data_IF_662410143254
#
_entry.id   IF_662410143254
#
_cell.length_a   1.000
_cell.length_b   1.000
_cell.length_c   1.000
_cell.angle_alpha   90.00
_cell.angle_beta   90.00
_cell.angle_gamma   90.00
#
_symmetry.space_group_name_H-M   'P 1'
#
loop_
_entity.id
_entity.type
_entity.pdbx_description
1 polymer ?
#
# COMPACT_ATOMS: atom_id res chain seq x y z
N UNK A 1 -15.18 44.07 31.98
CA UNK A 1 -15.66 42.75 31.15
C UNK A 1 -15.06 42.85 29.87
N UNK A 2 -15.05 43.72 28.84
CA UNK A 2 -14.47 44.14 27.45
C UNK A 2 -13.26 43.89 27.22
N UNK A 3 -12.31 43.88 28.32
CA UNK A 3 -10.53 43.50 28.33
C UNK A 3 -10.42 41.66 28.46
N UNK A 4 -11.29 41.11 29.16
CA UNK A 4 -11.02 39.64 29.56
C UNK A 4 -11.83 39.09 28.00
N UNK A 5 -12.94 39.93 27.77
CA UNK A 5 -13.31 39.04 26.21
C UNK A 5 -12.73 38.98 24.97
N UNK A 6 -11.91 40.44 25.02
CA UNK A 6 -10.17 40.07 24.26
C UNK A 6 -9.41 39.62 24.34
N UNK A 7 -8.86 39.30 25.45
CA UNK A 7 -7.87 38.73 25.64
C UNK A 7 -8.40 37.00 25.72
N UNK A 8 -9.92 36.58 25.90
CA UNK A 8 -10.39 35.16 25.73
C UNK A 8 -10.01 34.57 24.18
N UNK A 9 -10.32 35.80 22.68
CA UNK A 9 -10.39 35.89 21.72
C UNK A 9 -8.99 35.77 21.17
N UNK A 10 -8.18 36.59 21.89
CA UNK A 10 -6.64 36.15 21.24
C UNK A 10 -6.42 34.81 21.86
N UNK A 11 -6.14 33.96 22.97
CA UNK A 11 -6.06 32.89 23.28
C UNK A 11 -6.34 31.53 22.54
N UNK A 12 -7.93 32.15 21.90
CA UNK A 12 -8.25 30.94 21.28
C UNK A 12 -7.96 31.07 19.72
N UNK A 13 -7.57 31.89 19.58
CA UNK A 13 -7.13 32.50 17.99
C UNK A 13 -5.16 31.56 18.24
N UNK A 14 -4.88 31.96 19.24
CA UNK A 14 -3.33 31.17 19.26
C UNK A 14 -3.32 30.13 19.30
N UNK A 15 -4.16 29.59 20.29
CA UNK A 15 -4.37 28.20 20.24
C UNK A 15 -4.77 27.42 18.85
N UNK A 16 -5.71 27.95 18.25
CA UNK A 16 -6.26 27.30 16.64
C UNK A 16 -4.52 27.71 15.86
N UNK A 17 -3.67 28.30 15.68
CA UNK A 17 -2.64 28.66 14.78
C UNK A 17 -2.21 27.22 15.12
N UNK A 18 -1.61 27.56 16.51
CA UNK A 18 -0.16 26.14 17.35
C UNK A 18 -0.88 24.69 16.85
N UNK A 19 -2.34 24.58 16.97
CA UNK A 19 -3.06 23.53 16.07
C UNK A 19 -3.00 23.17 14.94
N UNK A 20 -3.16 24.37 14.06
CA UNK A 20 -2.90 23.77 12.87
C UNK A 20 -1.45 23.72 12.51
N UNK A 21 -0.94 24.55 13.10
CA UNK A 21 0.79 24.12 12.73
C UNK A 21 1.35 23.01 13.43
N UNK A 22 0.83 22.30 14.08
CA UNK A 22 1.15 21.11 14.49
C UNK A 22 0.68 20.10 13.51
N UNK A 23 -0.43 20.63 13.42
CA UNK A 23 -1.18 19.01 12.41
C UNK A 23 -0.56 19.69 10.68
N UNK A 24 -0.25 20.36 10.04
CA UNK A 24 0.73 20.85 9.06
C UNK A 24 1.98 20.38 9.23
N UNK A 25 2.49 20.45 10.28
CA UNK A 25 4.22 20.29 10.27
C UNK A 25 4.35 18.87 10.50
N UNK A 26 3.62 18.31 12.14
CA UNK A 26 3.87 17.02 12.30
C UNK A 26 2.57 16.11 11.92
N UNK A 27 2.00 16.07 12.34
CA UNK A 27 0.75 15.45 11.94
C UNK A 27 0.86 14.90 10.05
N UNK A 28 0.64 15.55 9.28
CA UNK A 28 0.33 15.15 7.85
C UNK A 28 1.89 14.78 7.60
N UNK A 29 3.12 15.48 7.81
CA UNK A 29 4.13 14.62 7.01
C UNK A 29 4.57 13.50 7.49
N UNK A 30 4.12 13.00 8.89
CA UNK A 30 4.55 11.45 9.64
C UNK A 30 3.03 10.24 9.39
N UNK A 31 2.07 11.06 9.08
CA UNK A 31 1.18 9.62 8.86
C UNK A 31 0.68 9.61 7.72
N UNK A 32 0.72 11.32 6.42
CA UNK A 32 0.63 10.86 5.31
C UNK A 32 1.38 10.58 4.34
N UNK A 33 2.75 9.76 5.10
CA UNK A 33 3.69 9.81 3.55
C UNK A 33 3.04 8.80 2.77
N UNK A 34 3.00 9.01 1.45
CA UNK A 34 2.70 7.99 0.33
C UNK A 34 3.53 6.85 0.61
N UNK A 35 3.03 5.84 0.71
CA UNK A 35 3.89 4.06 0.56
C UNK A 35 4.91 4.55 -0.34
N UNK A 36 6.34 4.41 0.33
CA UNK A 36 6.86 3.89 -1.83
C UNK A 36 6.49 2.89 -1.98
N UNK A 37 5.99 2.84 -2.99
CA UNK A 37 5.64 1.59 -3.47
C UNK A 37 6.65 1.56 -4.18
N UNK A 38 7.39 0.35 -4.03
CA UNK A 38 8.81 -0.04 -4.25
C UNK A 38 8.53 -0.64 -6.07
N UNK A 39 8.83 0.62 -6.63
CA UNK A 39 8.35 0.44 -8.44
C UNK A 39 9.13 -0.86 -8.52
N UNK A 40 8.29 -1.91 -8.79
CA UNK A 40 8.51 -3.46 -9.53
C UNK A 40 9.42 -3.21 -10.72
N UNK A 41 11.00 -2.74 -10.44
CA UNK A 41 12.03 -2.53 -11.16
C UNK A 41 12.88 -3.68 -11.37
N UNK A 42 12.98 -4.38 -12.40
CA UNK A 42 13.82 -5.09 -13.14
C UNK A 42 14.50 -4.78 -14.11
N UNK A 43 15.67 -5.53 -13.87
CA UNK A 43 16.90 -5.16 -14.80
C UNK A 43 16.88 -5.75 -15.82
N UNK A 44 17.56 -5.36 -17.19
CA UNK A 44 16.67 -6.10 -19.05
C UNK A 44 16.66 -7.05 -19.31
N UNK A 45 17.60 -8.09 -18.19
CA UNK A 45 17.57 -9.32 -18.67
C UNK A 45 16.48 -9.91 -17.84
N UNK A 46 15.98 -9.89 -17.42
CA UNK A 46 14.50 -10.19 -16.63
C UNK A 46 12.93 -10.18 -17.44
N UNK A 47 13.27 -9.20 -18.44
CA UNK A 47 11.70 -8.86 -19.08
C UNK A 47 11.27 -10.19 -19.66
N UNK A 48 11.58 -10.84 -20.04
CA UNK A 48 10.70 -12.46 -20.51
C UNK A 48 10.42 -13.05 -19.11
N UNK A 49 10.99 -12.83 -18.33
CA UNK A 49 10.68 -13.63 -16.87
C UNK A 49 9.41 -12.63 -16.38
N UNK A 50 9.41 -11.36 -16.16
CA UNK A 50 8.64 -10.73 -16.24
C UNK A 50 7.16 -11.11 -16.80
N UNK A 51 7.54 -10.96 -17.97
CA UNK A 51 6.03 -11.31 -18.58
C UNK A 51 5.63 -12.59 -18.69
N UNK A 52 6.44 -13.52 -18.11
CA UNK A 52 6.00 -15.14 -17.74
C UNK A 52 5.07 -15.01 -16.29
N UNK A 53 5.62 -14.58 -15.28
CA UNK A 53 5.38 -13.74 -14.14
C UNK A 53 4.16 -13.18 -13.96
N UNK A 54 3.94 -12.28 -14.77
CA UNK A 54 2.38 -11.43 -15.22
C UNK A 54 1.55 -12.33 -15.62
N UNK A 55 1.48 -13.30 -16.72
CA UNK A 55 1.02 -14.11 -17.27
C UNK A 55 0.27 -15.31 -16.45
N UNK A 56 1.08 -15.61 -15.29
CA UNK A 56 0.75 -16.20 -14.12
C UNK A 56 -0.36 -16.05 -13.17
N UNK A 57 0.40 -14.59 -12.99
CA UNK A 57 -0.39 -14.05 -11.84
C UNK A 57 -1.94 -13.30 -12.03
N UNK A 58 -1.88 -13.33 -13.72
CA UNK A 58 -3.33 -12.66 -14.20
C UNK A 58 -3.70 -14.20 -14.10
N UNK A 59 -3.36 -15.25 -14.66
CA UNK A 59 -3.96 -16.41 -14.47
C UNK A 59 -4.52 -17.06 -13.32
N UNK A 60 -4.03 -16.55 -12.12
CA UNK A 60 -4.46 -16.87 -10.53
C UNK A 60 -4.92 -15.94 -10.18
N UNK A 61 -5.47 -14.77 -10.45
CA UNK A 61 -5.73 -13.76 -10.30
C UNK A 61 -7.87 -13.82 -10.76
N UNK A 62 -7.76 -14.31 -11.95
CA UNK A 62 -8.89 -14.49 -12.93
C UNK A 62 -9.89 -16.18 -11.84
N UNK A 63 -8.56 -17.10 -11.27
CA UNK A 63 -9.19 -18.19 -10.39
C UNK A 63 -9.72 -17.40 -8.95
N UNK A 64 -8.28 -16.45 -8.60
CA UNK A 64 -9.11 -15.73 -7.06
C UNK A 64 -10.42 -14.68 -7.09
N UNK A 65 -11.08 -14.06 -8.36
CA UNK A 65 -11.74 -13.19 -8.74
C UNK A 65 -13.32 -14.18 -9.01
N UNK A 66 -13.19 -15.81 -9.51
CA UNK A 66 -13.91 -16.60 -9.63
C UNK A 66 -14.53 -17.16 -7.76
N UNK A 67 -13.94 -17.42 -6.72
CA UNK A 67 -13.40 -17.99 -5.43
C UNK A 67 -14.29 -16.74 -4.48
N UNK A 68 -13.88 -15.88 -5.20
CA UNK A 68 -14.02 -14.18 -4.27
C UNK A 68 -15.95 -13.72 -4.67
N UNK A 69 -15.95 -13.79 -6.08
CA UNK A 69 -17.21 -13.88 -6.07
C UNK A 69 -18.42 -14.92 -5.44
N UNK A 70 -17.82 -16.16 -5.39
CA UNK A 70 -18.90 -17.40 -5.08
C UNK A 70 -18.83 -16.89 -3.53
N UNK A 71 -18.13 -16.45 -2.50
CA UNK A 71 -17.79 -16.42 -1.11
C UNK A 71 -18.31 -15.22 -0.48
N UNK A 72 -18.41 -14.26 -1.88
CA UNK A 72 -18.34 -12.88 -1.02
C UNK A 72 -17.36 -12.16 -0.30
N UNK A 73 -16.30 -12.32 -0.98
CA UNK A 73 -14.89 -11.34 0.04
C UNK A 73 -14.74 -10.23 -1.14
N UNK A 74 -13.98 -9.28 -0.13
CA UNK A 74 -13.72 -7.84 -0.84
C UNK A 74 -12.89 -8.58 -2.71
N UNK A 75 -13.75 -7.67 -3.53
CA UNK A 75 -12.66 -8.36 -4.55
C UNK A 75 -11.86 -7.09 -5.07
N UNK A 76 -11.99 -6.05 -4.26
CA UNK A 76 -10.61 -4.92 -4.81
C UNK A 76 -8.97 -5.70 -5.07
N UNK A 77 -8.93 -6.46 -3.99
CA UNK A 77 -7.77 -7.10 -4.27
C UNK A 77 -7.10 -8.12 -3.60
N UNK A 78 -6.41 -8.94 -4.27
CA UNK A 78 -5.85 -10.43 -3.87
C UNK A 78 -4.32 -10.31 -3.50
N UNK A 79 -4.11 -11.38 -2.83
CA UNK A 79 -2.64 -11.73 -2.42
C UNK A 79 -1.99 -13.12 -3.25
N UNK A 80 -1.58 -12.74 -3.87
CA UNK A 80 -0.94 -13.96 -4.43
C UNK A 80 0.89 -14.11 -4.14
N UNK A 81 1.35 -15.73 -4.12
CA UNK A 81 2.59 -15.85 -4.03
C UNK A 81 3.10 -16.70 -5.18
N UNK A 82 3.63 -16.84 -6.00
CA UNK A 82 4.55 -17.28 -7.24
C UNK A 82 5.70 -17.91 -6.75
N UNK A 83 5.75 -19.35 -5.68
CA UNK A 83 6.75 -20.07 -5.42
C UNK A 83 7.29 -20.67 -6.49
N UNK A 84 7.22 -20.26 -7.71
CA UNK A 84 8.56 -20.75 -8.67
C UNK A 84 9.22 -19.62 -8.82
N UNK A 85 9.40 -18.23 -8.44
CA UNK A 85 10.49 -17.13 -8.31
C UNK A 85 11.14 -17.79 -6.92
N UNK A 86 12.61 -17.60 -7.25
CA UNK A 86 13.64 -18.07 -6.13
C UNK A 86 13.45 -17.09 -4.73
N UNK A 87 13.71 -17.95 -3.80
CA UNK A 87 14.20 -17.14 -2.29
C UNK A 87 14.80 -16.24 -2.39
N UNK A 88 14.33 -15.07 -2.08
CA UNK A 88 15.29 -13.50 -1.74
C UNK A 88 15.01 -12.73 -3.48
N UNK A 89 13.91 -12.96 -4.05
CA UNK A 89 13.39 -12.53 -5.07
C UNK A 89 12.32 -12.15 -4.51
N UNK A 90 11.59 -11.05 -5.00
CA UNK A 90 10.00 -10.53 -5.22
C UNK A 90 9.19 -11.52 -5.37
N UNK A 91 8.43 -12.17 -4.97
CA UNK A 91 7.65 -13.55 -5.15
C UNK A 91 5.98 -13.24 -3.96
N UNK A 92 5.94 -12.27 -3.20
CA UNK A 92 4.56 -11.79 -3.05
C UNK A 92 3.95 -10.60 -3.35
N UNK A 93 2.53 -10.50 -3.76
CA UNK A 93 1.87 -9.64 -4.78
C UNK A 93 0.89 -9.13 -4.30
N UNK A 94 0.75 -7.86 -4.07
CA UNK A 94 -0.61 -7.66 -4.07
C UNK A 94 -1.14 -7.05 -4.83
N UNK A 95 -2.34 -7.79 -5.85
CA UNK A 95 -2.88 -7.27 -7.08
C UNK A 95 -4.07 -6.76 -6.98
N UNK A 96 -4.46 -5.92 -8.11
CA UNK A 96 -5.53 -5.48 -7.64
C UNK A 96 -6.63 -5.88 -9.08
N UNK A 97 -7.40 -6.25 -8.52
CA UNK A 97 -8.33 -7.18 -9.25
C UNK A 97 -9.17 -6.23 -9.99
N UNK A 98 -9.29 -5.28 -9.99
CA UNK A 98 -10.21 -4.05 -10.84
C UNK A 98 -9.21 -3.34 -11.47
N UNK A 99 -8.23 -3.18 -11.63
CA UNK A 99 -7.15 -3.13 -12.83
C UNK A 99 -6.69 -3.66 -13.41
N UNK A 100 -6.29 -5.30 -12.75
CA UNK A 100 -6.10 -5.91 -13.80
C UNK A 100 -4.21 -5.73 -13.54
N UNK A 101 -3.70 -5.32 -12.53
CA UNK A 101 -2.51 -5.17 -12.50
C UNK A 101 -1.87 -5.11 -11.39
N UNK A 102 -0.67 -5.44 -10.82
CA UNK A 102 0.21 -5.51 -9.63
C UNK A 102 0.59 -4.34 -9.10
N UNK A 103 0.04 -3.88 -7.88
CA UNK A 103 0.09 -2.57 -7.24
C UNK A 103 1.38 -2.89 -6.07
N UNK A 104 1.75 -4.30 -5.31
CA UNK A 104 2.99 -4.34 -4.79
C UNK A 104 3.63 -5.58 -4.87
N UNK A 105 4.76 -5.67 -4.88
CA UNK A 105 5.26 -6.61 -4.67
C UNK A 105 6.20 -6.61 -3.42
N UNK A 106 6.49 -7.89 -3.07
CA UNK A 106 7.78 -8.21 -1.69
C UNK A 106 8.54 -9.43 -1.08
N UNK A 107 9.25 -9.72 -0.12
CA UNK A 107 9.77 -10.66 -0.26
C UNK A 107 8.95 -11.60 0.61
N UNK A 108 8.86 -12.56 0.34
CA UNK A 108 8.34 -13.87 1.45
C UNK A 108 9.96 -14.12 2.14
N UNK A 109 9.36 -14.06 3.81
CA UNK A 109 10.52 -14.65 4.56
C UNK A 109 9.93 -16.38 4.59
N UNK A 110 11.32 -17.00 4.49
CA UNK A 110 10.80 -18.52 4.85
C UNK A 110 10.97 -18.49 6.58
N UNK A 111 9.63 -19.31 7.05
CA UNK A 111 10.32 -19.62 8.55
C UNK A 111 11.49 -20.63 8.30
N UNK A 112 12.24 -20.53 9.47
CA UNK A 112 13.70 -21.26 10.00
C UNK A 112 12.27 -22.79 9.90
N UNK A 113 12.69 -23.74 9.30
CA UNK A 113 12.12 -24.81 10.12
C UNK A 113 13.40 -24.80 11.04
N UNK A 114 13.15 -25.19 12.39
CA UNK A 114 13.58 -25.87 13.30
C UNK A 114 13.55 -27.32 13.00
#
# INVERSE_FOLDING_TARGET
>A
MKIARKTLVLAAGLFLTISAFGYFFWYKPTFNKPSKYYAFTYTLNEAEDKKEILLRLNKKSTQARDYINEHGFDGEHCFLVDMRIPSGKNRFFVYNLNKDSVEMAGLVAHGSGI
#
